data_IF_437818763808
#
_entry.id   IF_437818763808
#
_cell.length_a   1.000
_cell.length_b   1.000
_cell.length_c   1.000
_cell.angle_alpha   90.00
_cell.angle_beta   90.00
_cell.angle_gamma   90.00
#
_symmetry.space_group_name_H-M   'P 1'
#
loop_
_entity.id
_entity.type
_entity.pdbx_description
1 polymer ?
#
# COMPACT_ATOMS: atom_id res chain seq x y z
N UNK A 1 -11.48 -9.26 20.79
CA UNK A 1 -10.49 -9.11 19.27
C UNK A 1 -11.02 -10.50 18.78
N UNK A 2 -10.60 -9.76 17.08
CA UNK A 2 -11.50 -10.66 15.59
C UNK A 2 -9.85 -11.17 15.05
N UNK A 3 -9.84 -12.39 14.89
CA UNK A 3 -8.73 -12.55 13.19
C UNK A 3 -9.65 -12.42 12.21
N UNK A 4 -8.53 -11.41 11.40
CA UNK A 4 -8.91 -11.37 9.98
C UNK A 4 -7.92 -11.62 9.11
N UNK A 5 -8.48 -11.41 7.56
CA UNK A 5 -7.63 -11.98 6.66
C UNK A 5 -7.57 -10.59 5.51
N UNK A 6 -6.49 -10.87 4.65
CA UNK A 6 -6.45 -10.04 3.23
C UNK A 6 -6.14 -11.12 2.22
N UNK A 7 -7.04 -10.47 0.64
CA UNK A 7 -6.30 -11.42 -0.22
C UNK A 7 -5.36 -10.24 -0.88
N UNK A 8 -4.58 -11.10 -1.38
CA UNK A 8 -3.66 -10.80 -2.58
C UNK A 8 -3.71 -9.51 -3.31
N UNK A 9 -3.26 -8.61 -3.35
CA UNK A 9 -3.72 -7.47 -4.57
C UNK A 9 -2.48 -6.85 -5.06
N UNK A 10 -2.66 -6.36 -6.67
CA UNK A 10 -1.27 -5.78 -7.31
C UNK A 10 -1.69 -4.91 -8.18
N UNK A 11 -0.55 -4.06 -8.44
CA UNK A 11 -1.11 -2.88 -9.87
C UNK A 11 0.06 -3.10 -10.88
N UNK A 12 0.15 -2.99 -11.99
CA UNK A 12 0.68 -2.65 -12.67
C UNK A 12 1.57 -1.14 -12.61
N UNK A 13 2.79 -0.84 -12.63
CA UNK A 13 3.55 0.19 -13.22
C UNK A 13 3.03 0.84 -14.17
N UNK A 14 2.79 2.45 -14.61
CA UNK A 14 2.93 2.96 -15.52
C UNK A 14 3.31 4.40 -15.42
N UNK A 15 3.36 4.87 -16.03
CA UNK A 15 3.86 6.78 -15.90
C UNK A 15 3.60 7.52 -14.78
N UNK A 16 3.78 8.05 -14.25
CA UNK A 16 3.33 8.80 -13.36
C UNK A 16 2.09 10.11 -13.99
N UNK A 17 0.80 10.21 -13.64
CA UNK A 17 0.24 10.71 -14.42
C UNK A 17 0.13 12.53 -14.26
N UNK A 18 0.09 13.29 -15.60
CA UNK A 18 -0.22 15.07 -14.72
C UNK A 18 -0.84 15.10 -13.70
N UNK A 19 0.14 16.42 -13.27
CA UNK A 19 -0.80 17.13 -12.16
C UNK A 19 -1.44 17.95 -12.78
N UNK A 20 -2.73 18.08 -13.30
CA UNK A 20 -3.88 18.99 -13.50
C UNK A 20 -4.77 19.86 -12.32
N UNK A 21 -5.01 21.08 -12.46
CA UNK A 21 -5.73 21.52 -11.29
C UNK A 21 -7.27 21.35 -11.29
N UNK A 22 -7.61 20.17 -12.12
CA UNK A 22 -9.27 19.70 -11.81
C UNK A 22 -8.75 18.24 -11.64
N UNK A 23 -7.83 18.16 -11.32
CA UNK A 23 -7.90 16.08 -10.60
C UNK A 23 -7.07 16.18 -8.93
N UNK A 24 -7.56 15.56 -8.26
CA UNK A 24 -6.14 15.40 -6.93
C UNK A 24 -5.05 14.86 -7.77
N UNK A 25 -4.03 15.60 -7.54
CA UNK A 25 -2.93 15.69 -7.86
C UNK A 25 -2.28 14.17 -7.49
N UNK A 26 -1.11 13.33 -8.06
CA UNK A 26 -1.12 12.18 -7.66
C UNK A 26 -0.65 12.45 -6.56
N UNK A 27 -0.73 11.54 -5.45
CA UNK A 27 -0.19 11.83 -4.07
C UNK A 27 1.08 11.80 -3.42
N UNK A 28 1.52 10.37 -4.57
CA UNK A 28 2.89 9.88 -4.38
C UNK A 28 3.43 10.13 -6.43
N UNK A 29 4.52 10.38 -6.13
CA UNK A 29 5.80 10.41 -5.22
C UNK A 29 5.88 11.77 -4.64
N UNK A 30 6.31 12.09 -3.14
CA UNK A 30 5.85 13.62 -2.51
C UNK A 30 7.07 14.47 -3.09
N UNK A 31 8.33 13.76 -3.70
CA UNK A 31 9.47 14.83 -4.66
C UNK A 31 9.22 14.19 -5.74
N UNK A 32 8.60 14.47 -7.01
CA UNK A 32 8.97 14.09 -8.14
C UNK A 32 10.60 14.20 -8.56
N UNK A 33 11.44 15.16 -8.04
CA UNK A 33 12.35 15.74 -9.00
C UNK A 33 13.66 14.52 -8.21
N UNK A 34 13.62 13.58 -7.38
CA UNK A 34 14.49 12.54 -6.80
C UNK A 34 14.65 11.84 -7.82
N UNK A 35 14.31 11.65 -9.32
CA UNK A 35 14.45 10.72 -10.09
C UNK A 35 13.07 9.98 -11.13
N UNK A 36 13.83 9.01 -12.06
CA UNK A 36 12.46 8.70 -12.66
C UNK A 36 11.32 8.04 -11.51
N UNK A 37 10.42 7.86 -11.81
CA UNK A 37 9.25 7.37 -11.02
C UNK A 37 8.06 6.29 -12.06
N UNK A 38 7.98 5.07 -11.36
CA UNK A 38 6.75 4.95 -11.83
C UNK A 38 5.93 4.69 -11.12
N UNK A 39 4.39 4.88 -11.55
CA UNK A 39 3.24 4.87 -10.04
C UNK A 39 2.35 3.62 -10.86
N UNK A 40 1.66 3.56 -9.62
CA UNK A 40 0.43 2.62 -9.98
C UNK A 40 -0.82 2.80 -8.46
N UNK A 41 -1.96 2.13 -9.10
CA UNK A 41 -2.98 2.15 -8.04
C UNK A 41 -3.75 0.46 -7.77
N UNK A 42 -3.76 0.68 -6.10
CA UNK A 42 -4.90 -0.63 -5.80
C UNK A 42 -5.87 0.04 -5.44
N UNK A 43 -7.06 -0.98 -5.60
CA UNK A 43 -8.13 -0.58 -5.39
C UNK A 43 -8.37 -0.48 -3.88
N UNK A 44 -9.54 -1.20 -3.72
CA UNK A 44 -9.62 -1.65 -2.36
C UNK A 44 -8.81 -2.83 -1.81
N UNK A 45 -8.17 -2.83 -0.48
CA UNK A 45 -7.84 -3.60 0.53
C UNK A 45 -8.22 -3.78 1.50
N UNK A 46 -9.05 -5.14 2.11
CA UNK A 46 -9.46 -5.17 2.87
C UNK A 46 -9.36 -6.28 3.55
N UNK A 47 -9.37 -6.13 5.10
CA UNK A 47 -9.67 -7.28 5.97
C UNK A 47 -10.72 -8.42 6.68
N UNK A 48 -10.85 -9.16 5.94
CA UNK A 48 -12.14 -9.87 6.47
C UNK A 48 -12.09 -10.34 7.76
N UNK A 49 -13.02 -10.83 8.41
CA UNK A 49 -13.11 -11.31 9.86
C UNK A 49 -13.33 -12.70 9.62
N UNK A 50 -12.38 -13.60 9.98
CA UNK A 50 -12.55 -14.82 9.85
C UNK A 50 -14.08 -15.50 10.44
N UNK A 51 -14.72 -16.41 9.49
CA UNK A 51 -15.75 -17.08 10.16
C UNK A 51 -17.18 -16.35 9.59
N UNK A 52 -16.71 -14.94 8.83
CA UNK A 52 -17.84 -14.26 8.36
C UNK A 52 -18.10 -14.32 6.74
N UNK A 53 -19.48 -14.01 6.58
CA UNK A 53 -19.72 -14.81 4.64
C UNK A 53 -18.79 -13.33 3.99
N UNK A 54 -17.60 -13.32 4.19
CA UNK A 54 -16.51 -12.18 3.68
C UNK A 54 -16.79 -10.62 4.34
N UNK A 55 -17.69 -10.19 5.18
CA UNK A 55 -17.73 -9.17 5.75
C UNK A 55 -16.19 -8.70 6.54
N UNK A 56 -15.84 -7.45 5.79
CA UNK A 56 -15.09 -6.77 6.00
C UNK A 56 -15.15 -6.08 7.12
N UNK A 57 -13.62 -6.21 8.06
CA UNK A 57 -13.75 -5.18 9.37
C UNK A 57 -12.97 -3.98 9.29
N UNK A 58 -12.26 -4.05 8.22
CA UNK A 58 -11.54 -2.54 7.90
C UNK A 58 -10.48 -2.75 6.60
N UNK A 59 -10.23 -1.70 6.39
CA UNK A 59 -9.50 -1.83 4.78
C UNK A 59 -8.59 -0.37 4.06
N UNK A 60 -8.44 -0.58 3.46
CA UNK A 60 -7.63 0.67 2.76
C UNK A 60 -8.29 0.77 1.22
N UNK A 61 -8.93 2.46 0.69
CA UNK A 61 -9.28 2.69 -0.30
C UNK A 61 -8.24 3.85 -1.05
N UNK A 62 -8.85 3.28 -2.06
CA UNK A 62 -7.70 3.72 -3.63
C UNK A 62 -6.20 4.11 -3.06
N UNK A 63 -5.38 2.85 -3.25
CA UNK A 63 -4.25 2.86 -2.61
C UNK A 63 -3.41 3.51 -3.84
N UNK A 64 -3.11 4.57 -3.98
CA UNK A 64 -2.07 5.20 -4.53
C UNK A 64 -0.57 4.79 -4.23
N UNK A 65 0.42 3.97 -5.40
CA UNK A 65 1.55 4.20 -4.92
C UNK A 65 2.82 4.27 -5.87
N UNK A 66 3.97 4.87 -5.68
CA UNK A 66 4.79 5.15 -6.51
C UNK A 66 6.35 4.03 -5.98
N UNK A 67 7.09 3.87 -6.94
CA UNK A 67 8.18 3.25 -7.29
C UNK A 67 9.38 4.37 -7.93
N UNK A 68 10.36 5.13 -6.85
CA UNK A 68 10.75 6.15 -7.28
C UNK A 68 12.50 5.59 -7.68
N UNK A 69 13.05 5.87 -8.66
CA UNK A 69 15.05 5.78 -8.41
C UNK A 69 15.91 6.70 -7.71
N UNK A 70 16.07 6.74 -6.50
CA UNK A 70 16.90 7.56 -5.71
C UNK A 70 18.69 7.10 -6.68
N UNK A 71 19.24 5.79 -6.69
CA UNK A 71 20.34 5.95 -7.08
C UNK A 71 20.85 4.85 -7.67
N UNK A 72 21.61 4.06 -8.56
CA UNK A 72 21.50 2.77 -9.41
C UNK A 72 20.53 1.84 -8.59
N UNK A 73 20.96 1.20 -7.40
CA UNK A 73 20.84 -0.03 -6.55
C UNK A 73 19.74 0.72 -5.71
N UNK A 74 18.92 1.78 -5.75
CA UNK A 74 18.29 2.26 -4.50
C UNK A 74 16.97 2.63 -4.74
N UNK A 75 15.70 2.54 -4.30
CA UNK A 75 14.40 3.05 -4.65
C UNK A 75 14.11 3.69 -3.60
N UNK A 76 12.78 4.26 -3.68
CA UNK A 76 11.84 4.70 -2.78
C UNK A 76 10.60 4.17 -3.00
N UNK A 77 9.93 2.96 -2.32
CA UNK A 77 8.69 3.16 -2.33
C UNK A 77 7.59 4.15 -1.39
N UNK A 78 6.60 4.61 -2.15
CA UNK A 78 6.15 5.41 -1.21
C UNK A 78 4.55 5.32 -1.72
N UNK A 79 3.58 5.05 -0.71
CA UNK A 79 2.16 4.61 -0.45
C UNK A 79 1.71 6.04 -0.01
N UNK A 80 -0.33 6.40 -0.43
CA UNK A 80 -0.59 6.91 -0.30
C UNK A 80 -2.10 6.14 -0.18
N UNK A 81 -3.34 6.02 0.78
CA UNK A 81 -4.38 5.55 0.77
C UNK A 81 -5.42 6.17 2.34
N UNK A 82 -6.71 6.15 1.37
CA UNK A 82 -7.58 6.03 2.81
C UNK A 82 -8.01 5.22 3.40
N UNK A 83 -7.98 4.88 4.94
CA UNK A 83 -7.81 3.71 5.43
C UNK A 83 -9.42 4.64 6.47
N UNK A 84 -10.38 3.15 6.12
CA UNK A 84 -11.92 2.57 6.54
C UNK A 84 -11.94 1.75 7.11
N UNK A 85 -12.32 1.86 8.40
CA UNK A 85 -13.19 0.87 9.58
C UNK A 85 -14.39 0.74 9.48
N UNK A 86 -15.01 -0.54 9.46
CA UNK A 86 -16.50 -0.74 9.19
C UNK A 86 -16.58 -1.37 10.62
N UNK A 87 -18.16 -0.68 10.88
CA UNK A 87 -18.70 -0.92 12.28
C UNK A 87 -18.24 -0.53 12.92
N UNK A 88 -18.00 -1.08 14.28
CA UNK A 88 -17.66 -1.27 15.79
C UNK A 88 -16.74 -1.56 15.92
N UNK A 89 -15.58 -1.65 15.11
CA UNK A 89 -14.41 -2.14 15.14
C UNK A 89 -13.55 -1.86 14.52
N UNK A 90 -12.19 -1.37 15.39
CA UNK A 90 -10.92 -0.77 14.51
C UNK A 90 -9.84 -1.76 13.84
N UNK A 91 -8.98 -1.60 13.01
CA UNK A 91 -8.00 -2.42 12.58
C UNK A 91 -6.58 -1.85 13.29
N UNK A 92 -5.87 -2.88 13.46
CA UNK A 92 -4.53 -3.05 14.39
C UNK A 92 -3.41 -3.23 13.91
N UNK A 93 -3.18 -2.55 12.99
CA UNK A 93 -1.57 -2.27 11.82
C UNK A 93 -0.10 -2.62 13.15
N UNK A 94 0.04 -2.54 14.10
CA UNK A 94 0.90 -2.35 14.70
C UNK A 94 1.39 -4.02 14.63
N UNK A 95 0.64 -4.51 14.92
CA UNK A 95 1.06 -6.43 14.77
C UNK A 95 1.28 -6.98 13.67
N UNK A 96 0.32 -7.31 12.87
CA UNK A 96 0.44 -7.53 11.39
C UNK A 96 0.64 -6.47 10.33
N UNK A 97 2.11 -6.38 10.08
CA UNK A 97 2.26 -5.37 9.47
C UNK A 97 1.82 -6.15 7.68
N UNK A 98 1.79 -4.49 7.05
CA UNK A 98 1.25 -5.29 5.42
C UNK A 98 2.83 -5.36 4.89
N UNK A 99 2.64 -6.53 4.19
CA UNK A 99 3.87 -6.61 3.30
C UNK A 99 3.84 -6.52 1.78
N UNK A 100 4.74 -5.73 1.14
CA UNK A 100 4.43 -5.06 0.09
C UNK A 100 5.99 -5.30 -0.39
N UNK A 101 5.64 -6.27 -1.85
CA UNK A 101 6.77 -6.40 -3.03
C UNK A 101 6.81 -5.87 -4.05
N UNK A 102 8.13 -5.21 -4.25
CA UNK A 102 8.20 -4.51 -5.45
C UNK A 102 8.73 -5.72 -6.71
N UNK A 103 8.36 -5.73 -7.94
CA UNK A 103 8.57 -6.69 -8.88
C UNK A 103 8.93 -6.43 -10.22
N UNK A 104 10.26 -7.29 -10.81
CA UNK A 104 10.01 -7.43 -12.66
C UNK A 104 9.59 -8.46 -12.69
N UNK A 105 8.26 -8.28 -13.53
CA UNK A 105 7.58 -9.98 -13.76
C UNK A 105 7.46 -10.50 -12.62
N UNK A 106 7.81 -11.84 -12.82
CA UNK A 106 7.29 -12.62 -11.56
C UNK A 106 8.63 -12.75 -10.31
N UNK A 107 9.81 -12.23 -10.31
CA UNK A 107 10.45 -11.67 -9.56
C UNK A 107 10.80 -10.65 -8.27
N UNK A 108 10.74 -11.03 -7.13
CA UNK A 108 10.45 -10.09 -6.25
C UNK A 108 12.22 -9.53 -5.91
N UNK A 109 12.13 -8.42 -6.41
CA UNK A 109 13.41 -7.75 -6.25
C UNK A 109 13.51 -7.43 -5.14
N UNK A 110 12.85 -6.77 -4.16
CA UNK A 110 12.39 -6.10 -3.02
C UNK A 110 11.15 -5.95 -2.09
N UNK A 111 11.64 -6.46 -0.66
CA UNK A 111 9.96 -6.42 0.16
C UNK A 111 10.21 -5.29 0.89
N UNK A 112 8.99 -4.52 1.52
CA UNK A 112 8.77 -3.81 2.85
C UNK A 112 8.02 -4.46 3.71
N UNK A 113 7.69 -3.74 5.03
CA UNK A 113 6.75 -4.39 6.09
C UNK A 113 6.38 -2.55 6.39
N UNK A 114 5.16 -2.37 6.14
CA UNK A 114 4.43 -1.10 6.60
C UNK A 114 3.52 -1.85 7.80
N UNK A 115 3.78 -1.40 9.44
CA UNK A 115 3.12 -1.33 10.33
C UNK A 115 2.28 -0.09 10.47
N UNK A 116 1.19 -0.35 10.05
CA UNK A 116 0.11 1.10 9.49
C UNK A 116 -0.64 1.70 11.30
N UNK A 117 -1.05 2.94 11.57
CA UNK A 117 -1.41 2.81 12.56
C UNK A 117 -3.07 2.37 12.36
N UNK A 118 -3.66 2.24 13.71
CA UNK A 118 -5.10 1.91 13.53
C UNK A 118 -5.93 2.34 12.96
N UNK A 119 -6.69 1.52 12.10
CA UNK A 119 -7.48 2.39 11.42
C UNK A 119 -8.74 2.09 12.21
N UNK A 120 -9.91 3.49 12.35
CA UNK A 120 -10.72 3.90 13.27
C UNK A 120 -12.25 4.00 12.51
N UNK A 121 -12.90 2.72 12.58
CA UNK A 121 -14.52 2.69 11.92
C UNK A 121 -14.84 4.10 12.14
N UNK A 122 -15.49 4.75 11.63
CA UNK A 122 -16.12 5.53 11.01
C UNK A 122 -15.40 7.06 10.32
N UNK A 123 -14.13 6.62 10.66
CA UNK A 123 -13.25 8.20 10.25
C UNK A 123 -12.26 7.34 8.55
N UNK A 124 -12.58 8.33 8.04
CA UNK A 124 -11.66 8.10 6.48
C UNK A 124 -10.65 9.10 6.46
N UNK A 125 -9.52 8.23 7.32
CA UNK A 125 -7.99 8.81 8.00
C UNK A 125 -7.17 8.94 6.68
N UNK A 126 -6.21 9.47 6.34
CA UNK A 126 -5.36 9.49 4.74
C UNK A 126 -4.32 8.90 5.74
N UNK A 127 -3.63 8.32 5.15
CA UNK A 127 -2.62 7.12 5.55
C UNK A 127 -0.99 7.26 4.47
N UNK A 128 -0.10 7.60 4.83
CA UNK A 128 1.17 7.40 4.20
C UNK A 128 2.45 6.79 4.65
N UNK A 129 2.96 6.15 3.78
CA UNK A 129 4.37 5.42 3.98
C UNK A 129 5.16 5.48 2.71
N UNK A 130 6.29 5.23 3.51
CA UNK A 130 7.69 6.16 2.84
C UNK A 130 8.77 5.53 3.12
N UNK A 131 9.78 4.45 2.29
CA UNK A 131 10.70 3.89 2.95
C UNK A 131 11.78 3.45 1.24
N UNK A 132 12.74 3.33 2.03
CA UNK A 132 14.18 3.43 1.09
C UNK A 132 14.32 2.07 1.18
N UNK A 133 14.39 1.38 -0.21
CA UNK A 133 15.01 -0.08 -0.23
C UNK A 133 16.05 -0.05 -1.56
N UNK A 134 16.99 -0.89 -0.73
CA UNK A 134 18.10 -1.11 -1.69
C UNK A 134 17.50 -2.84 -2.83
N UNK A 135 17.89 -2.31 -3.68
CA UNK A 135 17.74 -3.51 -4.67
C UNK A 135 19.18 -3.64 -5.16
N UNK A 136 18.85 -5.02 -5.73
CA UNK A 136 19.98 -5.40 -6.57
C UNK A 136 20.22 -4.84 -7.67
N UNK A 137 21.70 -4.80 -8.67
CA UNK A 137 21.84 -4.26 -10.08
C UNK A 137 21.14 -4.18 -10.60
N UNK A 138 19.53 -4.40 -10.84
CA UNK A 138 18.61 -4.52 -11.34
C UNK A 138 17.77 -3.24 -12.40
N UNK A 139 17.86 -3.32 -13.88
CA UNK A 139 17.44 -1.93 -14.27
C UNK A 139 16.43 -1.53 -13.75
N UNK A 140 15.56 -0.54 -13.46
CA UNK A 140 14.69 0.07 -12.97
C UNK A 140 13.75 -0.02 -13.98
N UNK A 141 14.18 -0.04 -14.90
CA UNK A 141 13.39 -0.30 -16.33
C UNK A 141 12.57 -1.61 -16.19
N UNK A 142 12.75 -2.39 -15.45
CA UNK A 142 12.53 -3.78 -15.44
C UNK A 142 11.24 -3.98 -14.24
N UNK A 143 11.12 -3.03 -13.39
CA UNK A 143 10.13 -2.69 -12.44
C UNK A 143 8.61 -2.31 -12.51
N UNK A 144 8.14 -3.47 -13.04
CA UNK A 144 6.40 -3.14 -13.18
C UNK A 144 5.12 -3.78 -12.90
N UNK A 145 5.40 -4.19 -11.24
CA UNK A 145 4.11 -4.34 -10.20
C UNK A 145 5.07 -4.20 -9.02
N UNK A 146 3.72 -3.50 -8.39
CA UNK A 146 3.64 -3.67 -6.51
C UNK A 146 3.21 -4.35 -6.34
N UNK A 147 3.12 -5.23 -5.38
CA UNK A 147 1.73 -6.29 -4.42
C UNK A 147 2.11 -5.83 -2.99
N UNK A 148 0.38 -6.03 -3.07
CA UNK A 148 -0.06 -6.29 -1.54
C UNK A 148 -0.37 -8.15 -1.09
N UNK A 149 0.66 -8.56 -0.49
CA UNK A 149 0.94 -9.64 -0.11
C UNK A 149 -0.60 -10.06 1.15
N UNK A 150 -1.03 -11.20 0.73
CA UNK A 150 -2.18 -11.79 1.48
C UNK A 150 -1.35 -11.80 2.84
N UNK A 151 -2.03 -11.01 4.03
CA UNK A 151 -1.79 -11.06 5.17
C UNK A 151 -2.65 -10.89 6.11
N UNK A 152 -2.30 -11.72 7.40
CA UNK A 152 -3.18 -11.87 8.65
C UNK A 152 -3.47 -10.42 9.23
N UNK A 153 -4.55 -10.32 10.28
CA UNK A 153 -5.11 -8.54 10.61
C UNK A 153 -5.63 -9.25 12.28
N UNK A 154 -6.10 -8.22 13.23
CA UNK A 154 -6.75 -8.12 13.89
C UNK A 154 -7.49 -6.90 14.09
N UNK A 155 -8.84 -7.09 14.14
CA UNK A 155 -9.90 -6.05 14.84
C UNK A 155 -9.94 -6.07 16.42
N UNK A 156 -10.45 -4.90 16.42
CA UNK A 156 -10.89 -4.63 18.18
C UNK A 156 -11.56 -3.85 18.17
N UNK A 157 -12.77 -3.67 19.28
CA UNK A 157 -13.81 -3.24 19.11
C UNK A 157 -13.42 -1.66 19.43
N UNK A 158 -14.28 -0.70 18.79
CA UNK A 158 -14.04 1.06 19.28
C UNK A 158 -14.54 1.13 20.61
N UNK A 159 -13.69 1.24 21.50
CA UNK A 159 -13.69 2.11 23.38
C UNK A 159 -13.72 3.66 23.51
#
# INVERSE_FOLDING_TARGET
MGSCYSYRQFCSLGPLPPRTPARPDPQVPKDRKLGPCSHGKIGAFYFYAEGSQDDPAFGFCEIELSVQRLAENKVRLELYCIADGYQSARGVGTRHPLKIAVLAGEEILVTASWHFPNVISGHADPMHFAVDLEIDDEPFALIDRVELSRTSGESEPCG
#
